data_IF_909521754550
#
_entry.id   IF_909521754550
#
_cell.length_a   1.000
_cell.length_b   1.000
_cell.length_c   1.000
_cell.angle_alpha   90.00
_cell.angle_beta   90.00
_cell.angle_gamma   90.00
#
_symmetry.space_group_name_H-M   'P 1'
#
loop_
_entity.id
_entity.type
_entity.pdbx_description
1 polymer ?
#
# COMPACT_ATOMS: atom_id res chain seq x y z
N UNK A 1 -2.44 11.38 -14.90
CA UNK A 1 -1.59 10.38 -13.82
C UNK A 1 -1.90 8.92 -13.79
N UNK A 2 -0.94 8.02 -14.54
CA UNK A 2 -1.29 6.52 -14.10
C UNK A 2 -0.66 6.25 -12.81
N UNK A 3 -1.65 5.63 -11.98
CA UNK A 3 -0.90 5.09 -10.80
C UNK A 3 -0.33 4.11 -10.71
N UNK A 4 1.04 3.79 -9.90
CA UNK A 4 1.84 2.63 -10.57
C UNK A 4 0.68 1.22 -10.03
N UNK A 5 0.57 0.02 -11.03
CA UNK A 5 -0.09 -0.84 -10.32
C UNK A 5 0.73 -2.32 -10.39
N UNK A 6 0.28 -3.18 -8.76
CA UNK A 6 1.33 -4.47 -9.18
C UNK A 6 0.34 -5.10 -9.23
N UNK A 7 0.67 -6.08 -9.61
CA UNK A 7 0.09 -7.93 -9.51
C UNK A 7 0.05 -8.45 -8.26
N UNK A 8 -0.47 -9.05 -7.92
CA UNK A 8 -0.20 -9.85 -6.27
C UNK A 8 -2.08 -10.94 -6.86
N UNK A 9 -1.24 -12.51 -7.61
CA UNK A 9 -2.14 -13.11 -7.33
C UNK A 9 -2.47 -13.13 -8.73
N UNK A 10 -2.58 -12.78 -9.63
CA UNK A 10 -3.47 -12.65 -10.77
C UNK A 10 -4.10 -11.21 -10.72
N UNK A 11 -4.13 -10.80 -9.85
CA UNK A 11 -5.32 -9.43 -9.73
C UNK A 11 -4.64 -8.26 -9.40
N UNK A 12 -4.50 -6.97 -10.09
CA UNK A 12 -4.31 -6.09 -10.19
C UNK A 12 -4.67 -4.77 -9.17
N UNK A 13 -3.19 -4.62 -7.94
CA UNK A 13 -3.54 -3.31 -7.36
C UNK A 13 -2.99 -2.02 -7.67
N UNK A 14 -3.86 -1.20 -7.61
CA UNK A 14 -3.18 0.33 -7.53
C UNK A 14 -2.37 0.48 -6.31
N UNK A 15 -1.02 1.26 -6.70
CA UNK A 15 -0.65 1.88 -6.10
C UNK A 15 -0.58 3.31 -5.56
N UNK A 16 -1.09 3.28 -4.13
CA UNK A 16 -1.06 5.14 -3.20
C UNK A 16 -0.36 5.64 -3.77
N UNK A 17 -0.16 6.99 -3.96
CA UNK A 17 0.73 8.24 -3.97
C UNK A 17 1.50 7.90 -2.68
N UNK A 18 0.74 7.88 -1.68
CA UNK A 18 1.07 7.97 -0.21
C UNK A 18 1.62 6.54 0.91
N UNK A 19 3.14 7.45 1.12
CA UNK A 19 4.23 6.49 1.63
C UNK A 19 4.14 6.95 3.02
N UNK A 20 4.24 5.52 3.86
CA UNK A 20 3.83 5.94 5.68
C UNK A 20 5.39 5.07 6.05
N UNK A 21 5.74 5.85 7.21
CA UNK A 21 7.22 5.62 7.34
C UNK A 21 6.61 4.81 8.62
N UNK A 22 5.67 4.27 9.18
CA UNK A 22 5.57 3.50 10.10
C UNK A 22 4.24 2.22 9.81
N UNK A 23 4.54 1.47 10.39
CA UNK A 23 3.33 0.13 9.75
C UNK A 23 2.40 0.74 10.45
N UNK A 24 2.24 1.05 11.84
CA UNK A 24 0.42 1.24 12.57
C UNK A 24 -0.08 2.59 11.76
N UNK A 25 0.47 3.36 11.38
CA UNK A 25 0.20 4.53 10.34
C UNK A 25 -0.60 3.77 8.76
N UNK A 26 0.25 2.59 8.39
CA UNK A 26 -0.04 2.04 6.88
C UNK A 26 -1.49 0.78 7.58
N UNK A 27 -1.11 0.62 8.58
CA UNK A 27 -2.28 -0.42 9.12
C UNK A 27 -3.56 0.38 9.13
N UNK A 28 -3.58 1.38 9.79
CA UNK A 28 -5.08 2.76 9.87
C UNK A 28 -5.56 3.04 8.46
N UNK A 29 -4.77 3.64 7.18
CA UNK A 29 -5.10 3.70 6.57
C UNK A 29 -5.55 2.15 5.58
N UNK A 30 -4.76 1.60 5.56
CA UNK A 30 -5.26 0.39 5.25
C UNK A 30 -7.08 -0.40 5.67
N UNK A 31 -7.15 0.40 7.14
CA UNK A 31 -8.57 0.02 7.70
C UNK A 31 -9.76 0.86 7.03
N UNK A 32 -9.13 2.42 6.96
CA UNK A 32 -10.18 3.08 5.81
C UNK A 32 -10.60 2.41 4.52
N UNK A 33 -9.29 2.12 3.84
CA UNK A 33 -9.54 1.33 2.31
C UNK A 33 -10.40 0.27 2.45
N UNK A 34 -9.97 -0.63 3.51
CA UNK A 34 -11.15 -1.76 3.31
C UNK A 34 -12.74 -1.61 3.66
N UNK A 35 -12.88 -0.39 5.00
CA UNK A 35 -14.07 0.07 5.10
C UNK A 35 -15.00 0.52 3.90
N UNK A 36 -14.08 0.71 2.79
CA UNK A 36 -14.33 1.58 1.58
C UNK A 36 -14.63 1.01 0.41
N UNK A 37 -14.63 -0.64 0.48
CA UNK A 37 -14.83 -1.81 0.06
C UNK A 37 -13.85 -2.20 -0.98
N UNK A 38 -12.77 -1.15 -0.50
CA UNK A 38 -11.28 -2.19 -1.35
C UNK A 38 -10.33 -3.04 -0.67
N UNK A 39 -10.01 -3.69 -1.35
CA UNK A 39 -9.14 -5.07 -1.30
C UNK A 39 -7.65 -4.05 -1.01
N UNK A 40 -6.99 -4.27 0.45
CA UNK A 40 -5.64 -3.22 0.64
C UNK A 40 -4.71 -4.44 1.10
N UNK A 41 -3.57 -4.07 0.50
CA UNK A 41 -2.02 -4.62 0.41
C UNK A 41 -1.09 -3.92 1.17
N UNK A 42 -0.78 -3.95 2.24
CA UNK A 42 0.85 -3.48 2.33
C UNK A 42 1.86 -4.17 2.06
N UNK A 43 2.81 -3.18 1.49
CA UNK A 43 3.94 -3.23 1.31
C UNK A 43 5.03 -3.15 1.54
N UNK A 44 6.22 -3.46 2.77
CA UNK A 44 7.22 -3.14 3.39
C UNK A 44 8.53 -2.88 2.26
N UNK A 45 8.89 -1.71 1.75
CA UNK A 45 9.96 -1.35 1.41
C UNK A 45 11.07 -1.20 2.03
N UNK A 46 12.22 -1.53 2.12
CA UNK A 46 13.10 -1.32 3.03
C UNK A 46 14.11 -0.56 2.26
N UNK A 47 14.38 0.87 2.44
CA UNK A 47 15.15 1.45 1.58
C UNK A 47 16.90 1.45 1.89
N UNK A 48 17.90 1.14 1.04
CA UNK A 48 19.01 0.12 1.50
C UNK A 48 20.12 1.08 2.49
N UNK A 49 19.21 2.59 2.32
CA UNK A 49 20.16 3.56 3.01
C UNK A 49 19.85 3.97 4.38
N UNK A 50 20.16 3.79 5.72
CA UNK A 50 19.89 3.82 6.69
C UNK A 50 18.32 3.51 7.05
N UNK A 51 18.41 1.98 7.30
CA UNK A 51 17.13 1.78 8.45
C UNK A 51 15.79 1.93 8.16
N UNK A 52 15.28 2.80 7.55
CA UNK A 52 14.31 3.56 7.15
C UNK A 52 12.89 2.48 6.13
N UNK A 53 12.01 2.19 6.72
CA UNK A 53 11.14 1.04 6.23
C UNK A 53 10.08 2.36 5.92
N UNK A 54 9.62 2.25 4.31
CA UNK A 54 8.60 3.55 3.76
C UNK A 54 7.80 1.57 3.58
N UNK A 55 6.37 1.71 3.85
CA UNK A 55 5.41 1.16 4.18
C UNK A 55 4.42 1.81 2.90
N UNK A 56 4.50 0.82 1.85
CA UNK A 56 3.33 1.19 0.48
C UNK A 56 1.86 0.48 0.96
N UNK A 57 0.89 1.33 0.43
CA UNK A 57 -0.31 0.89 0.20
C UNK A 57 -1.06 0.85 -0.83
N UNK A 58 -1.23 -0.72 -1.35
CA UNK A 58 -2.02 -0.71 -2.62
C UNK A 58 -3.34 -1.36 -2.26
N UNK A 59 -4.49 -0.95 -3.49
CA UNK A 59 -5.60 -0.86 -3.16
C UNK A 59 -6.17 -1.22 -4.63
N UNK A 60 -7.13 -2.14 -4.33
CA UNK A 60 -7.59 -2.86 -5.74
C UNK A 60 -9.57 -2.83 -5.22
N UNK A 61 -10.03 -1.83 -6.22
CA UNK A 61 -11.79 -1.87 -5.99
C UNK A 61 -12.53 -3.13 -6.66
N UNK A 62 -13.30 -3.51 -5.20
CA UNK A 62 -13.79 -5.04 -5.44
C UNK A 62 -15.49 -4.37 -5.80
#
# INVERSE_FOLDING_TARGET
MTLPSRKFNGVEYFRRPQIYHTKKDANEAAKWWKDEGYKVRIVRSSHKIGKMYDYRIYTLKV
#
